data_IF_831002988236
#
_entry.id   IF_831002988236
#
_cell.length_a   1.000
_cell.length_b   1.000
_cell.length_c   1.000
_cell.angle_alpha   90.00
_cell.angle_beta   90.00
_cell.angle_gamma   90.00
#
_symmetry.space_group_name_H-M   'P 1'
#
loop_
_entity.id
_entity.type
_entity.pdbx_description
1 polymer ?
#
# COMPACT_ATOMS: atom_id res chain seq x y z
N UNK A 1 -38.09 45.62 -1.89
CA UNK A 1 -37.96 44.88 -3.32
C UNK A 1 -39.03 43.56 -3.09
N UNK A 2 -39.79 43.52 -3.88
CA UNK A 2 -40.66 42.19 -4.31
C UNK A 2 -39.71 40.67 -4.65
N UNK A 3 -39.68 39.79 -3.99
CA UNK A 3 -38.75 38.79 -4.53
C UNK A 3 -39.89 37.84 -5.42
N UNK A 4 -39.53 37.52 -6.69
CA UNK A 4 -40.26 36.90 -7.71
C UNK A 4 -39.51 35.56 -7.31
N UNK A 5 -40.52 34.77 -7.21
CA UNK A 5 -40.24 32.99 -7.10
C UNK A 5 -40.32 32.57 -8.42
N UNK A 6 -39.51 32.03 -9.05
CA UNK A 6 -39.44 31.93 -10.46
C UNK A 6 -39.53 29.78 -10.36
N UNK A 7 -40.18 29.34 -10.90
CA UNK A 7 -40.07 27.93 -10.39
C UNK A 7 -39.01 27.59 -12.16
N UNK A 8 -37.62 27.15 -11.65
CA UNK A 8 -36.67 26.48 -12.89
C UNK A 8 -36.90 24.90 -12.62
N UNK A 9 -37.57 24.89 -13.92
CA UNK A 9 -37.92 23.33 -14.46
C UNK A 9 -35.54 22.70 -14.67
N UNK A 10 -35.20 22.97 -14.11
CA UNK A 10 -33.72 22.27 -14.57
C UNK A 10 -34.16 20.99 -15.40
N UNK A 11 -34.39 20.35 -16.86
CA UNK A 11 -33.65 18.94 -16.81
C UNK A 11 -32.89 18.29 -16.84
N UNK A 12 -32.64 17.16 -15.64
CA UNK A 12 -32.14 16.19 -14.96
C UNK A 12 -31.13 15.66 -16.33
N UNK A 13 -31.65 15.61 -17.72
CA UNK A 13 -30.62 14.26 -18.27
C UNK A 13 -29.35 15.75 -18.71
N UNK A 14 -29.60 16.65 -19.26
CA UNK A 14 -28.72 18.04 -19.07
C UNK A 14 -27.78 18.06 -17.89
N UNK A 15 -28.39 18.45 -17.15
CA UNK A 15 -27.22 18.10 -15.74
C UNK A 15 -26.39 16.70 -15.69
N UNK A 16 -26.87 15.71 -15.93
CA UNK A 16 -25.82 14.54 -16.01
C UNK A 16 -25.14 14.48 -17.33
N UNK A 17 -25.36 15.05 -18.11
CA UNK A 17 -24.18 15.58 -19.34
C UNK A 17 -23.09 16.13 -18.95
N UNK A 18 -23.30 17.13 -18.23
CA UNK A 18 -22.59 18.03 -17.40
C UNK A 18 -21.43 17.55 -16.42
N UNK A 19 -22.45 16.75 -15.61
CA UNK A 19 -21.65 16.32 -13.93
C UNK A 19 -21.27 15.24 -14.05
N UNK A 20 -21.63 14.07 -14.87
CA UNK A 20 -21.26 12.74 -15.36
C UNK A 20 -19.43 13.17 -15.74
N UNK A 21 -18.89 13.53 -16.58
CA UNK A 21 -17.60 13.54 -16.63
C UNK A 21 -17.12 14.44 -15.54
N UNK A 22 -17.45 14.89 -14.96
CA UNK A 22 -17.00 15.58 -13.77
C UNK A 22 -16.59 13.82 -12.74
N UNK A 23 -18.16 14.00 -12.61
CA UNK A 23 -17.84 12.94 -11.55
C UNK A 23 -17.04 11.25 -12.07
N UNK A 24 -16.85 11.08 -12.59
CA UNK A 24 -16.27 9.70 -13.80
C UNK A 24 -14.88 10.24 -12.95
N UNK A 25 -14.46 11.39 -13.59
CA UNK A 25 -12.79 12.12 -12.94
C UNK A 25 -12.66 11.86 -11.33
N UNK A 26 -13.66 12.52 -10.58
CA UNK A 26 -13.42 12.40 -9.28
C UNK A 26 -13.42 10.92 -8.73
N UNK A 27 -14.10 10.09 -9.27
CA UNK A 27 -14.26 8.86 -8.72
C UNK A 27 -12.78 8.19 -9.65
N UNK A 28 -12.05 8.61 -10.55
CA UNK A 28 -11.07 8.26 -11.14
C UNK A 28 -10.17 8.63 -10.04
N UNK A 29 -9.81 10.20 -9.81
CA UNK A 29 -8.63 10.78 -8.69
C UNK A 29 -8.59 9.99 -7.78
N UNK A 30 -10.09 9.45 -6.89
CA UNK A 30 -10.12 8.77 -5.48
C UNK A 30 -9.58 7.42 -5.82
N UNK A 31 -9.76 6.33 -6.60
CA UNK A 31 -8.91 5.55 -6.97
C UNK A 31 -7.77 5.18 -7.18
N UNK A 32 -6.89 6.18 -8.04
CA UNK A 32 -5.69 6.58 -7.86
C UNK A 32 -4.63 6.37 -6.68
N UNK A 33 -5.57 7.81 -5.84
CA UNK A 33 -5.25 8.14 -4.37
C UNK A 33 -5.34 6.73 -3.28
N UNK A 34 -6.00 5.94 -3.30
CA UNK A 34 -6.44 5.04 -2.78
C UNK A 34 -5.42 4.04 -2.77
N UNK A 35 -4.98 3.71 -4.55
CA UNK A 35 -3.97 3.01 -4.64
C UNK A 35 -2.51 3.37 -4.22
N UNK A 36 -2.35 4.64 -4.09
CA UNK A 36 -1.44 5.57 -3.77
C UNK A 36 -1.25 5.27 -2.60
N UNK A 37 -2.08 4.84 -1.42
CA UNK A 37 -2.34 5.10 -0.51
C UNK A 37 -2.21 3.22 -0.01
N UNK A 38 -2.26 2.41 -0.61
CA UNK A 38 -2.08 0.79 -0.43
C UNK A 38 -0.35 0.91 -0.30
N UNK A 39 0.43 1.94 -1.65
CA UNK A 39 1.32 1.79 -1.40
C UNK A 39 2.41 2.69 -0.92
N UNK A 40 1.74 3.24 0.02
CA UNK A 40 2.29 3.98 1.44
C UNK A 40 1.90 3.31 2.74
N UNK A 41 1.94 1.37 2.63
CA UNK A 41 2.19 0.84 3.65
C UNK A 41 3.08 1.83 4.28
N UNK A 42 2.58 2.08 5.92
CA UNK A 42 4.23 2.25 7.04
C UNK A 42 4.80 1.84 6.67
N UNK A 43 6.21 2.51 6.91
CA UNK A 43 7.64 1.64 6.36
C UNK A 43 7.93 0.94 8.24
N UNK A 44 6.90 1.02 9.11
CA UNK A 44 6.86 0.08 10.29
C UNK A 44 6.63 -1.03 10.36
N UNK A 45 5.00 -0.99 9.30
CA UNK A 45 4.66 -2.20 8.77
C UNK A 45 5.79 -3.11 8.20
N UNK A 46 6.48 -2.55 6.77
CA UNK A 46 7.56 -3.28 6.43
C UNK A 46 8.33 -3.96 7.26
N UNK A 47 9.01 -3.40 7.94
CA UNK A 47 10.32 -3.49 8.99
C UNK A 47 9.88 -5.01 9.87
N UNK A 48 8.17 -4.40 10.43
CA UNK A 48 7.65 -5.74 11.36
C UNK A 48 7.57 -6.89 10.50
N UNK A 49 7.42 -6.89 9.15
CA UNK A 49 7.15 -8.21 8.86
C UNK A 49 8.73 -8.44 7.94
N UNK A 50 9.53 -7.56 7.78
CA UNK A 50 10.75 -8.11 7.71
C UNK A 50 11.47 -8.77 8.58
N UNK A 51 11.49 -8.47 10.01
CA UNK A 51 12.04 -8.82 11.12
C UNK A 51 11.27 -10.41 11.64
N UNK A 52 9.90 -10.55 11.26
CA UNK A 52 9.20 -11.55 11.19
C UNK A 52 9.23 -12.51 10.88
N UNK A 53 9.95 -12.41 8.85
CA UNK A 53 10.48 -13.53 8.26
C UNK A 53 12.24 -13.35 8.21
N UNK A 54 12.68 -13.19 8.81
CA UNK A 54 14.05 -12.98 9.55
C UNK A 54 13.91 -14.73 10.92
N UNK A 55 13.07 -14.41 11.91
CA UNK A 55 13.13 -14.75 13.15
C UNK A 55 12.60 -16.14 12.23
N UNK A 56 11.87 -16.81 11.64
CA UNK A 56 11.15 -17.62 11.17
C UNK A 56 12.16 -18.66 10.25
N UNK A 57 12.99 -17.65 9.58
CA UNK A 57 14.24 -18.26 8.68
C UNK A 57 15.15 -18.74 9.64
N UNK A 58 15.55 -17.97 11.02
CA UNK A 58 16.76 -18.32 12.22
C UNK A 58 15.75 -19.60 12.64
N UNK A 59 14.87 -19.53 13.12
CA UNK A 59 14.18 -20.72 13.41
C UNK A 59 14.45 -21.79 12.22
N UNK A 60 13.98 -21.86 11.06
CA UNK A 60 14.20 -23.09 10.20
C UNK A 60 15.73 -23.57 9.79
N UNK A 61 16.87 -22.31 9.96
CA UNK A 61 18.21 -22.66 10.05
C UNK A 61 18.76 -23.23 11.16
N UNK A 62 17.79 -23.03 12.22
CA UNK A 62 18.50 -23.95 13.69
C UNK A 62 17.70 -25.09 13.37
N UNK A 63 17.07 -25.34 12.75
CA UNK A 63 15.97 -27.40 12.84
C UNK A 63 16.82 -27.92 11.61
N UNK A 64 17.18 -26.90 10.65
CA UNK A 64 18.23 -27.40 9.45
C UNK A 64 20.02 -27.62 10.08
N UNK A 65 20.15 -27.56 11.15
CA UNK A 65 21.94 -27.99 11.28
C UNK A 65 22.05 -29.12 11.14
N UNK A 66 23.21 -29.61 10.68
CA UNK A 66 23.82 -30.77 10.39
C UNK A 66 23.00 -31.77 8.83
N UNK A 67 21.91 -31.09 8.58
CA UNK A 67 21.01 -31.76 8.12
C UNK A 67 21.45 -31.57 6.09
N UNK A 68 21.42 -32.24 5.44
CA UNK A 68 21.31 -31.85 3.87
C UNK A 68 20.85 -30.85 3.31
N UNK A 69 19.82 -29.57 4.22
CA UNK A 69 19.31 -28.83 3.85
C UNK A 69 19.81 -27.04 4.55
N UNK A 70 20.61 -27.81 5.24
CA UNK A 70 21.38 -26.60 6.02
C UNK A 70 22.12 -25.53 5.24
N UNK A 71 22.33 -25.84 4.24
CA UNK A 71 23.03 -24.57 3.08
C UNK A 71 21.43 -24.02 2.47
N UNK A 72 20.66 -24.64 2.44
CA UNK A 72 19.32 -24.02 1.55
C UNK A 72 18.91 -23.32 2.48
N UNK A 73 18.80 -23.85 4.06
CA UNK A 73 18.17 -22.72 4.88
C UNK A 73 19.21 -21.36 5.49
N UNK A 74 20.61 -21.92 5.49
CA UNK A 74 21.69 -20.60 5.79
C UNK A 74 20.74 -19.46 4.44
N UNK A 75 21.33 -19.97 3.21
CA UNK A 75 20.81 -18.84 2.30
C UNK A 75 19.40 -18.09 2.47
N UNK A 76 18.16 -18.93 3.03
CA UNK A 76 17.33 -18.00 3.15
C UNK A 76 17.18 -17.35 4.72
N UNK A 77 18.23 -17.34 5.31
CA UNK A 77 18.43 -16.37 6.42
C UNK A 77 18.94 -15.36 6.25
N UNK A 78 20.05 -15.43 4.82
CA UNK A 78 20.90 -14.37 4.55
C UNK A 78 19.98 -13.25 3.33
N UNK A 79 18.66 -13.80 2.94
CA UNK A 79 18.12 -13.18 2.13
C UNK A 79 17.43 -12.40 3.16
N UNK A 80 16.84 -12.90 4.20
CA UNK A 80 15.77 -12.37 5.36
C UNK A 80 16.51 -11.28 5.96
N UNK A 81 17.84 -11.20 6.04
CA UNK A 81 18.77 -10.46 6.67
C UNK A 81 18.72 -9.53 5.78
N UNK A 82 18.95 -9.32 4.29
CA UNK A 82 19.24 -8.52 3.46
C UNK A 82 17.64 -7.65 3.31
N UNK A 83 16.60 -8.04 3.71
CA UNK A 83 15.33 -7.91 3.97
C UNK A 83 14.86 -6.45 4.67
N UNK A 84 15.57 -6.98 6.12
CA UNK A 84 15.82 -5.99 7.11
C UNK A 84 16.13 -5.56 7.02
N UNK A 85 17.62 -5.35 6.47
CA UNK A 85 18.55 -4.27 6.26
C UNK A 85 18.16 -3.27 5.32
N UNK A 86 17.51 -3.73 4.28
CA UNK A 86 16.69 -2.98 3.09
C UNK A 86 15.19 -1.55 4.01
N UNK A 87 14.64 -2.47 4.81
CA UNK A 87 13.43 -2.00 5.06
C UNK A 87 14.03 -0.63 6.41
N UNK A 88 15.01 -1.26 6.91
CA UNK A 88 16.06 0.06 7.91
C UNK A 88 16.34 1.13 7.00
N UNK A 89 16.94 0.48 6.10
CA UNK A 89 17.87 1.80 5.07
C UNK A 89 15.77 3.16 4.32
N UNK A 90 14.66 2.26 4.20
CA UNK A 90 13.44 2.75 3.05
C UNK A 90 13.21 3.55 4.84
N UNK A 91 13.25 3.19 5.94
CA UNK A 91 12.44 4.12 7.10
C UNK A 91 13.60 5.25 7.44
N UNK A 92 15.14 5.13 7.31
CA UNK A 92 15.77 6.01 8.16
C UNK A 92 15.93 7.21 6.57
N UNK A 93 15.55 6.83 5.25
CA UNK A 93 15.41 8.02 3.96
C UNK A 93 14.29 8.86 4.26
N UNK A 94 13.26 8.39 4.98
CA UNK A 94 11.80 9.06 5.41
C UNK A 94 12.01 10.23 6.21
N UNK A 95 12.84 10.11 7.21
CA UNK A 95 13.26 11.37 8.40
C UNK A 95 13.87 11.78 7.94
#
# INVERSE_FOLDING_TARGET
MKSLIVPLEIPIDQLLEVVGPKLLRTIRAAEKDERAALNRRPCDETLVNAAMLLWQALDRYEASKGTRDERRALNALLAASQGVRSAAKNLHKKD
#
